data_IF_817977002347
#
_entry.id   IF_817977002347
#
_cell.length_a   1.000
_cell.length_b   1.000
_cell.length_c   1.000
_cell.angle_alpha   90.00
_cell.angle_beta   90.00
_cell.angle_gamma   90.00
#
_symmetry.space_group_name_H-M   'P 1'
#
loop_
_entity.id
_entity.type
_entity.pdbx_description
1 polymer ?
#
# COMPACT_ATOMS: atom_id res chain seq x y z
N UNK A 1 -6.08 -1.74 -11.18
CA UNK A 1 -5.21 -2.76 -11.72
C UNK A 1 -5.27 -3.58 -10.76
N UNK A 2 -4.74 -5.07 -11.24
CA UNK A 2 -4.93 -6.46 -9.90
C UNK A 2 -3.55 -7.19 -10.20
N UNK A 3 -2.74 -6.95 -9.19
CA UNK A 3 -1.53 -7.56 -9.48
C UNK A 3 -1.39 -8.93 -8.11
N UNK A 4 -1.32 -10.43 -8.94
CA UNK A 4 -0.57 -11.46 -8.28
C UNK A 4 0.77 -11.35 -8.02
N UNK A 5 1.35 -11.77 -7.37
CA UNK A 5 2.41 -11.99 -6.50
C UNK A 5 2.43 -12.61 -5.60
N UNK A 6 3.43 -13.68 -6.13
CA UNK A 6 4.06 -15.07 -5.45
C UNK A 6 4.55 -16.13 -6.17
N UNK A 7 5.08 -17.18 -5.69
CA UNK A 7 5.14 -18.56 -5.40
C UNK A 7 3.96 -19.30 -5.11
N UNK A 8 3.45 -20.49 -5.20
CA UNK A 8 1.97 -20.37 -4.62
C UNK A 8 1.98 -20.75 -3.02
N UNK A 9 2.78 -20.39 -2.33
CA UNK A 9 2.98 -20.61 -0.72
C UNK A 9 3.49 -18.76 -0.48
N UNK A 10 3.58 -17.50 -1.33
CA UNK A 10 3.89 -16.72 -0.92
C UNK A 10 3.04 -15.53 -1.89
N UNK A 11 1.84 -15.99 -2.39
CA UNK A 11 1.14 -15.37 -2.78
C UNK A 11 0.29 -13.67 -2.49
N UNK A 12 0.62 -12.27 -2.79
CA UNK A 12 -0.51 -11.45 -2.74
C UNK A 12 -1.27 -11.27 -3.76
N UNK A 13 -2.43 -10.75 -3.68
CA UNK A 13 -3.14 -9.38 -4.20
C UNK A 13 -2.88 -7.63 -4.37
N UNK A 14 -2.31 -7.55 -4.88
CA UNK A 14 -2.37 -6.12 -4.80
C UNK A 14 -3.43 -5.11 -5.81
N UNK A 15 -4.28 -4.29 -5.32
CA UNK A 15 -5.25 -3.66 -6.12
C UNK A 15 -5.37 -1.96 -5.65
N UNK A 16 -6.30 -1.29 -6.29
CA UNK A 16 -6.63 0.17 -5.90
C UNK A 16 -7.77 -0.14 -4.58
N UNK A 17 -7.71 1.26 -4.31
CA UNK A 17 -8.49 0.76 -3.32
C UNK A 17 -10.21 1.57 -3.73
N UNK A 18 -11.00 0.47 -4.65
CA UNK A 18 -11.92 0.18 -5.12
C UNK A 18 -12.68 -0.74 -4.51
N UNK A 19 -14.26 -0.14 -3.64
CA UNK A 19 -14.94 -1.06 -2.58
C UNK A 19 -15.19 -2.18 -3.86
N UNK A 20 -16.09 -2.22 -5.15
CA UNK A 20 -16.41 -3.33 -5.59
C UNK A 20 -14.88 -4.09 -6.54
N UNK A 21 -13.83 -3.97 -6.26
CA UNK A 21 -13.23 -4.98 -6.26
C UNK A 21 -12.67 -5.44 -5.04
N UNK A 22 -12.67 -5.24 -4.25
CA UNK A 22 -12.61 -5.87 -2.58
C UNK A 22 -13.01 -6.90 -2.36
N UNK A 23 -14.66 -6.80 -2.33
CA UNK A 23 -15.87 -7.45 -2.08
C UNK A 23 -15.53 -8.56 -3.39
N UNK A 24 -15.21 -8.19 -4.95
CA UNK A 24 -15.30 -9.31 -5.76
C UNK A 24 -13.53 -10.27 -5.32
N UNK A 25 -12.23 -9.84 -4.83
CA UNK A 25 -11.52 -10.30 -4.61
C UNK A 25 -11.32 -11.45 -3.27
N UNK A 26 -12.19 -10.68 -2.56
CA UNK A 26 -12.57 -11.82 -1.08
C UNK A 26 -13.53 -12.97 -1.01
N UNK A 27 -14.23 -12.73 -1.93
CA UNK A 27 -15.48 -13.69 -3.11
C UNK A 27 -14.47 -14.98 -3.63
N UNK A 28 -13.61 -14.36 -4.51
CA UNK A 28 -12.91 -15.32 -5.49
C UNK A 28 -11.38 -15.83 -4.75
N UNK A 29 -10.70 -15.33 -3.71
CA UNK A 29 -9.78 -15.47 -3.46
C UNK A 29 -9.36 -15.19 -1.94
N UNK A 30 -10.60 -15.77 -1.46
CA UNK A 30 -10.95 -15.74 -0.11
C UNK A 30 -9.05 -16.12 1.05
N UNK A 31 -8.17 -16.60 0.47
CA UNK A 31 -7.19 -16.99 1.46
C UNK A 31 -5.90 -16.44 1.08
N UNK A 32 -6.57 -15.47 0.19
CA UNK A 32 -4.66 -14.59 -0.46
C UNK A 32 -4.45 -13.18 -0.09
N UNK A 33 -3.77 -13.29 0.90
CA UNK A 33 -3.33 -11.85 0.89
C UNK A 33 -3.68 -10.48 0.64
N UNK A 34 -3.80 -9.07 0.77
CA UNK A 34 -4.67 -8.59 0.18
C UNK A 34 -4.10 -7.42 0.54
N UNK A 35 -3.61 -6.28 -0.48
CA UNK A 35 -2.43 -5.28 -0.60
C UNK A 35 -2.81 -3.88 -0.89
N UNK A 36 -2.99 -2.81 -0.78
CA UNK A 36 -3.17 -1.81 -1.70
C UNK A 36 -1.67 -1.53 -2.38
N UNK A 37 -2.11 -0.55 -3.44
CA UNK A 37 -1.38 -0.32 -4.24
C UNK A 37 -0.89 1.52 -3.93
N UNK A 38 0.56 1.30 -3.18
CA UNK A 38 0.95 2.11 -3.00
C UNK A 38 1.16 3.53 -3.57
N UNK A 39 1.46 3.55 -4.75
CA UNK A 39 1.44 4.41 -5.48
C UNK A 39 -0.18 5.26 -6.07
N UNK A 40 -0.85 4.24 -5.84
CA UNK A 40 -2.49 5.22 -5.66
C UNK A 40 -2.99 5.87 -4.60
N UNK A 41 -2.15 4.96 -3.04
CA UNK A 41 -2.24 5.45 -2.15
C UNK A 41 -1.83 6.51 -2.04
N UNK A 42 -0.58 6.97 -2.34
CA UNK A 42 0.26 8.28 -2.34
C UNK A 42 -0.35 9.66 -3.16
N UNK A 43 -1.01 9.13 -4.70
CA UNK A 43 -1.73 9.73 -5.62
C UNK A 43 -3.14 10.46 -4.41
N UNK A 44 -3.70 9.75 -4.20
CA UNK A 44 -4.68 10.06 -2.80
C UNK A 44 -4.47 11.08 -1.77
N UNK A 45 -3.74 10.32 -1.09
CA UNK A 45 -2.60 11.48 -0.24
C UNK A 45 -2.00 12.76 -0.65
N UNK A 46 -1.97 13.01 -1.72
CA UNK A 46 -1.02 14.13 -2.64
C UNK A 46 -2.51 15.00 -2.58
N UNK A 47 -3.65 14.16 -3.37
CA UNK A 47 -4.86 15.20 -3.36
C UNK A 47 -5.98 15.62 -1.89
N UNK A 48 -5.65 15.03 -1.19
CA UNK A 48 -6.92 14.81 0.08
C UNK A 48 -6.28 15.49 0.83
N UNK A 49 -4.78 15.60 1.18
CA UNK A 49 -4.17 16.89 2.59
C UNK A 49 -3.49 17.49 1.61
N UNK A 50 -2.85 17.52 0.36
CA UNK A 50 -2.28 18.60 -0.47
C UNK A 50 -1.01 19.56 0.74
N UNK A 51 -0.36 18.04 1.57
CA UNK A 51 0.59 18.71 2.13
C UNK A 51 1.84 17.94 1.64
N UNK A 52 2.80 18.20 1.87
CA UNK A 52 4.26 17.84 1.29
C UNK A 52 5.11 17.46 2.44
N UNK A 53 4.70 17.73 3.80
CA UNK A 53 5.26 16.18 4.93
C UNK A 53 4.51 15.50 5.31
N UNK A 54 2.91 15.46 4.88
CA UNK A 54 2.68 14.49 4.72
C UNK A 54 2.73 13.79 3.66
N UNK A 55 3.02 13.91 2.52
CA UNK A 55 3.09 13.13 1.36
C UNK A 55 4.71 12.17 1.99
N UNK A 56 6.00 13.39 2.56
CA UNK A 56 7.04 12.76 2.50
C UNK A 56 6.74 11.58 4.04
N UNK A 57 6.21 11.54 4.91
CA UNK A 57 6.05 10.71 6.01
C UNK A 57 5.69 9.25 5.34
N UNK A 58 4.44 9.95 4.70
CA UNK A 58 3.74 8.65 4.13
C UNK A 58 5.12 7.75 2.95
N UNK A 59 5.45 8.48 2.57
CA UNK A 59 6.62 7.64 1.99
C UNK A 59 8.10 7.11 2.49
N UNK A 60 8.15 7.19 3.58
CA UNK A 60 8.91 7.17 4.64
C UNK A 60 8.54 5.91 5.15
N UNK A 61 7.20 5.80 5.80
CA UNK A 61 6.47 4.61 6.25
C UNK A 61 6.40 3.20 5.59
N UNK A 62 6.04 3.60 3.99
CA UNK A 62 5.68 2.71 3.43
C UNK A 62 7.08 2.39 2.81
N UNK A 63 8.20 2.64 2.84
CA UNK A 63 9.45 1.96 2.93
C UNK A 63 10.04 1.38 4.24
N UNK A 64 9.74 2.09 4.94
CA UNK A 64 10.01 1.65 6.29
C UNK A 64 10.62 -0.32 5.96
N UNK A 65 11.65 -0.89 6.35
CA UNK A 65 12.14 -2.47 6.77
C UNK A 65 11.95 -1.81 7.99
N UNK A 66 12.24 -1.41 9.59
CA UNK A 66 11.98 -2.33 10.30
C UNK A 66 10.65 -1.81 11.30
N UNK A 67 9.94 -2.42 12.03
CA UNK A 67 8.94 -2.12 12.81
C UNK A 67 8.99 -0.73 13.64
N UNK A 68 10.25 -0.57 14.18
CA UNK A 68 10.64 0.83 14.57
C UNK A 68 10.75 1.82 13.97
N UNK A 69 11.22 1.38 12.81
CA UNK A 69 11.15 2.93 11.85
C UNK A 69 10.21 3.27 11.36
N UNK A 70 9.14 2.33 10.99
CA UNK A 70 7.85 2.56 10.76
C UNK A 70 6.90 3.75 12.30
N UNK A 71 7.06 2.92 13.16
CA UNK A 71 6.40 3.40 14.44
C UNK A 71 7.42 4.72 14.67
N UNK A 72 8.48 4.96 14.55
CA UNK A 72 8.92 6.52 14.55
C UNK A 72 8.52 7.11 13.46
N UNK A 73 8.40 7.08 11.85
CA UNK A 73 7.75 7.95 11.25
C UNK A 73 6.22 8.17 11.18
N UNK A 74 5.61 6.97 12.22
CA UNK A 74 4.08 7.54 12.24
C UNK A 74 3.50 8.23 12.94
N UNK A 75 4.80 8.27 14.73
CA UNK A 75 4.48 8.97 15.31
C UNK A 75 4.84 10.54 15.20
N UNK A 76 5.78 10.66 13.85
CA UNK A 76 5.74 11.99 13.20
C UNK A 76 4.48 12.66 12.59
N UNK A 77 4.06 11.48 11.91
CA UNK A 77 2.76 11.46 11.58
C UNK A 77 1.78 12.31 12.05
N UNK A 78 1.55 11.51 13.29
CA UNK A 78 0.47 11.89 14.33
C UNK A 78 0.76 13.41 14.46
N UNK A 79 1.97 13.84 15.09
CA UNK A 79 2.04 15.15 15.50
C UNK A 79 1.50 15.84 14.66
N UNK A 80 2.23 15.50 13.26
CA UNK A 80 1.84 16.93 11.88
C UNK A 80 0.64 16.43 11.27
N UNK A 81 -0.27 15.50 10.86
CA UNK A 81 -1.58 15.65 10.60
C UNK A 81 -2.39 14.43 11.83
N UNK A 82 -2.92 14.39 12.80
CA UNK A 82 -3.79 13.32 13.20
C UNK A 82 -4.80 12.79 12.64
N UNK A 83 -5.05 13.42 11.37
CA UNK A 83 -5.85 13.06 10.37
C UNK A 83 -5.70 11.61 9.84
N UNK A 84 -4.35 12.44 9.25
CA UNK A 84 -3.61 11.22 7.93
C UNK A 84 -2.46 10.28 8.85
N UNK A 85 -2.65 10.20 9.94
CA UNK A 85 -2.64 9.20 10.69
C UNK A 85 -3.74 8.17 11.25
N UNK A 86 -4.74 8.83 11.39
CA UNK A 86 -6.05 7.73 11.86
C UNK A 86 -6.10 6.96 10.31
N UNK A 87 -6.66 7.57 9.41
CA UNK A 87 -6.95 7.24 8.19
C UNK A 87 -5.92 6.07 7.50
N UNK A 88 -4.78 6.21 7.70
CA UNK A 88 -3.26 5.20 7.56
C UNK A 88 -3.68 4.03 8.22
N UNK A 89 -3.49 4.67 9.32
CA UNK A 89 -3.83 3.15 10.49
C UNK A 89 -4.79 2.28 10.53
N UNK A 90 -6.50 2.82 10.03
CA UNK A 90 -7.39 2.54 9.67
C UNK A 90 -7.53 1.41 8.42
N UNK A 91 -6.74 1.95 7.28
CA UNK A 91 -6.50 1.58 6.35
C UNK A 91 -5.87 -0.62 6.06
N UNK A 92 -4.70 0.02 7.33
CA UNK A 92 -4.19 -1.29 8.16
C UNK A 92 -2.88 -1.13 7.48
N UNK A 93 -1.93 -0.75 8.31
CA UNK A 93 -0.42 -1.16 7.89
C UNK A 93 -0.35 -2.36 7.19
N UNK A 94 -0.33 -3.65 7.37
CA UNK A 94 -0.01 -4.74 6.94
C UNK A 94 -0.50 -4.91 5.27
N UNK A 95 -1.18 -3.40 4.87
CA UNK A 95 -2.14 -4.04 3.37
C UNK A 95 -0.92 -2.62 2.50
N UNK A 96 -0.26 -1.95 2.88
CA UNK A 96 0.47 -1.09 2.33
C UNK A 96 1.79 -0.50 2.46
N UNK A 97 2.33 -1.02 4.29
CA UNK A 97 3.79 -1.09 4.41
C UNK A 97 4.47 -2.15 4.04
N UNK A 98 5.78 -1.99 4.13
CA UNK A 98 7.03 -3.16 3.95
C UNK A 98 6.95 -3.56 5.45
N UNK A 99 7.07 -2.66 6.31
CA UNK A 99 7.70 -3.48 7.76
C UNK A 99 6.22 -4.35 8.48
N UNK A 100 4.87 -4.51 8.31
CA UNK A 100 4.31 -5.19 8.55
C UNK A 100 3.38 -6.16 7.16
N UNK A 101 3.70 -6.30 5.86
CA UNK A 101 3.52 -6.86 5.04
C UNK A 101 3.82 -8.35 5.29
N UNK A 102 2.71 -9.06 5.05
CA UNK A 102 2.35 -10.44 5.18
C UNK A 102 3.59 -11.21 4.13
N UNK A 103 3.51 -10.59 2.88
CA UNK A 103 4.27 -11.35 1.90
C UNK A 103 6.00 -10.35 1.72
N UNK A 104 6.98 -11.21 1.21
CA UNK A 104 8.05 -10.54 1.28
C UNK A 104 8.14 -9.28 0.28
N UNK A 105 8.23 -8.40 -0.10
CA UNK A 105 7.88 -7.21 -1.01
C UNK A 105 9.20 -6.84 -1.51
N UNK A 106 9.84 -7.68 -1.94
CA UNK A 106 11.63 -7.52 -2.37
C UNK A 106 11.70 -6.31 -3.25
N UNK A 107 10.66 -6.80 -4.79
CA UNK A 107 10.62 -6.14 -5.48
C UNK A 107 9.36 -5.26 -6.06
N UNK A 108 8.20 -5.53 -5.44
CA UNK A 108 6.97 -4.78 -6.04
C UNK A 108 6.72 -3.67 -5.65
N UNK A 109 7.44 -3.19 -4.82
CA UNK A 109 7.89 -2.07 -3.83
C UNK A 109 8.62 -0.58 -4.65
N UNK A 110 9.45 -0.87 -5.15
CA UNK A 110 10.60 -0.70 -5.71
C UNK A 110 9.72 -0.62 -7.26
N UNK A 111 9.56 -1.60 -7.75
CA UNK A 111 9.16 -1.52 -9.11
C UNK A 111 6.97 -1.59 -9.13
N UNK A 112 6.18 -0.85 -9.42
CA UNK A 112 5.70 -1.12 -10.76
C UNK A 112 6.47 -1.57 -11.96
N UNK A 113 7.63 -1.48 -11.78
CA UNK A 113 8.46 -0.91 -13.11
C UNK A 113 8.68 -1.46 -14.52
N UNK A 114 7.52 -2.63 -15.21
CA UNK A 114 7.60 -3.20 -15.93
C UNK A 114 6.45 -2.88 -16.78
N UNK A 115 5.64 -4.11 -16.17
CA UNK A 115 4.84 -4.88 -16.83
C UNK A 115 2.84 -3.93 -16.26
N UNK A 116 2.49 -2.34 -16.16
CA UNK A 116 1.47 -2.14 -17.17
C UNK A 116 2.19 -1.52 -18.66
N UNK A 117 3.06 -1.38 -19.28
CA UNK A 117 3.70 -0.95 -19.98
C UNK A 117 2.83 -1.40 -21.41
N UNK A 118 1.53 -2.27 -21.01
CA UNK A 118 0.08 -2.65 -21.79
C UNK A 118 -0.56 -2.35 -21.13
N UNK A 119 -1.08 -1.13 -21.20
CA UNK A 119 -2.13 -0.92 -22.12
C UNK A 119 -2.80 -2.36 -23.06
N UNK A 120 -3.87 -2.37 -22.85
CA UNK A 120 -4.81 -3.39 -22.75
C UNK A 120 -5.15 -3.27 -24.10
N UNK A 121 -4.72 -3.69 -25.04
CA UNK A 121 -4.31 -2.93 -26.50
C UNK A 121 -5.72 -2.37 -27.34
N UNK A 122 -5.47 -1.76 -27.60
CA UNK A 122 -7.42 -0.61 -28.23
C UNK A 122 -7.87 -0.46 -26.86
#
# INVERSE_FOLDING_TARGET
MLLLVGSPEDCMIISDHHLGIKAAMEKVYPNVPHGYCVFHMALNIKNDYRRKDVSLLFKQAWKAYRKSEFKEVMLEMMKVNRVAFQDLMNVGPERWSRAYSLVRRYRLMTYSIVESMISVSN
#
